data_IF_233882916404
#
_entry.id   IF_233882916404
#
_cell.length_a   1.000
_cell.length_b   1.000
_cell.length_c   1.000
_cell.angle_alpha   90.00
_cell.angle_beta   90.00
_cell.angle_gamma   90.00
#
_symmetry.space_group_name_H-M   'P 1'
#
loop_
_entity.id
_entity.type
_entity.pdbx_description
1 polymer ?
#
# COMPACT_ATOMS: atom_id res chain seq x y z
N UNK A 1 9.74 -39.20 69.93
CA UNK A 1 8.47 -38.04 69.40
C UNK A 1 8.89 -37.76 67.72
N UNK A 2 8.62 -38.33 66.86
CA UNK A 2 9.37 -37.76 65.65
C UNK A 2 7.71 -37.38 64.92
N UNK A 3 8.10 -35.71 65.34
CA UNK A 3 7.06 -35.19 63.78
C UNK A 3 7.21 -35.19 62.16
N UNK A 4 6.31 -35.74 61.63
CA UNK A 4 6.26 -35.64 60.42
C UNK A 4 5.59 -34.31 59.42
N UNK A 5 6.45 -33.35 58.98
CA UNK A 5 5.74 -32.50 58.31
C UNK A 5 5.33 -32.78 57.21
N UNK A 6 4.14 -32.75 56.95
CA UNK A 6 3.83 -33.04 55.22
C UNK A 6 4.27 -31.79 53.82
N UNK A 7 4.90 -31.72 53.40
CA UNK A 7 5.54 -31.42 51.91
C UNK A 7 4.34 -30.94 51.27
N UNK A 8 3.98 -29.39 51.16
CA UNK A 8 3.10 -28.96 50.67
C UNK A 8 3.76 -28.95 49.18
N UNK A 9 2.78 -29.15 47.84
CA UNK A 9 3.21 -29.23 46.37
C UNK A 9 2.40 -28.02 46.24
N UNK A 10 3.32 -26.75 45.76
CA UNK A 10 3.02 -25.94 45.34
C UNK A 10 3.35 -25.99 43.49
N UNK A 11 1.81 -26.50 43.11
CA UNK A 11 1.41 -26.29 41.74
C UNK A 11 1.89 -24.91 41.22
N UNK A 12 2.82 -24.63 40.78
CA UNK A 12 2.74 -23.04 40.12
C UNK A 12 2.17 -23.23 38.55
N UNK A 13 0.86 -22.97 38.73
CA UNK A 13 0.12 -22.49 37.51
C UNK A 13 1.14 -21.38 36.23
N UNK A 14 1.69 -21.76 35.23
CA UNK A 14 2.28 -20.81 34.26
C UNK A 14 1.17 -20.58 33.73
N UNK A 15 0.35 -19.03 34.06
CA UNK A 15 -0.32 -18.35 32.89
C UNK A 15 0.34 -18.41 31.94
N UNK A 16 0.82 -19.05 30.59
CA UNK A 16 1.10 -18.51 29.04
C UNK A 16 -0.20 -17.06 29.18
N UNK A 17 0.75 -16.27 29.22
CA UNK A 17 0.08 -15.09 28.41
C UNK A 17 0.19 -15.04 26.86
N UNK A 18 -1.03 -15.24 26.28
CA UNK A 18 -1.75 -15.40 25.01
C UNK A 18 -1.29 -14.31 24.46
N UNK A 19 -0.58 -13.80 23.89
CA UNK A 19 -0.90 -12.44 23.36
C UNK A 19 -1.12 -12.46 22.06
N UNK A 20 -2.78 -12.24 22.30
CA UNK A 20 -3.27 -11.92 21.09
C UNK A 20 -2.95 -11.01 20.06
N UNK A 21 -1.79 -11.26 19.25
CA UNK A 21 -1.33 -10.18 18.00
C UNK A 21 -2.26 -10.04 16.92
N UNK A 22 -3.59 -9.60 16.95
CA UNK A 22 -4.69 -8.89 15.90
C UNK A 22 -3.30 -8.41 14.69
N UNK A 23 -3.96 -8.34 13.47
CA UNK A 23 -3.05 -7.74 12.30
C UNK A 23 -2.48 -6.30 12.68
N UNK A 24 -0.57 -6.05 12.69
CA UNK A 24 0.04 -4.98 12.81
C UNK A 24 -0.14 -3.73 11.49
N UNK A 25 -0.42 -2.47 12.16
CA UNK A 25 -0.17 -1.80 10.60
C UNK A 25 0.79 -1.71 10.14
N UNK A 26 1.25 -2.13 8.68
CA UNK A 26 2.11 -2.25 7.99
C UNK A 26 2.45 -0.22 6.95
N UNK A 27 3.82 -0.67 6.85
CA UNK A 27 3.92 1.05 5.45
C UNK A 27 4.88 0.30 5.00
N UNK A 28 4.32 0.29 3.71
CA UNK A 28 5.52 0.49 2.08
C UNK A 28 6.12 1.70 1.68
N UNK A 29 7.10 1.91 1.61
CA UNK A 29 7.66 3.05 1.31
C UNK A 29 8.32 2.53 -0.84
N UNK A 30 7.91 3.05 -2.13
CA UNK A 30 8.85 2.67 -2.72
C UNK A 30 9.29 3.94 -3.68
N UNK A 31 10.39 3.96 -4.20
CA UNK A 31 10.94 5.24 -4.78
C UNK A 31 11.64 4.90 -6.29
N UNK A 32 11.00 5.78 -7.37
CA UNK A 32 12.46 6.09 -8.44
C UNK A 32 12.50 7.01 -9.18
N UNK A 33 13.92 7.50 -8.85
CA UNK A 33 14.16 8.64 -10.00
C UNK A 33 14.35 8.26 -11.42
N UNK A 34 13.72 9.34 -11.97
CA UNK A 34 13.55 9.83 -13.33
C UNK A 34 14.24 10.89 -13.53
N UNK A 35 14.76 10.33 -14.92
CA UNK A 35 15.81 11.74 -15.72
C UNK A 35 14.60 12.12 -16.56
N UNK A 36 14.23 13.49 -15.40
CA UNK A 36 12.89 14.01 -16.30
C UNK A 36 12.25 14.99 -15.45
N UNK A 37 11.69 16.68 -16.00
CA UNK A 37 11.84 17.35 -15.64
C UNK A 37 10.47 17.07 -14.13
N UNK A 38 10.42 17.22 -12.72
CA UNK A 38 9.01 16.80 -11.98
C UNK A 38 7.26 17.51 -12.44
N UNK A 39 7.56 18.64 -13.15
CA UNK A 39 6.31 18.47 -13.75
C UNK A 39 5.95 17.42 -14.95
N UNK A 40 6.64 17.34 -15.66
CA UNK A 40 6.95 16.32 -16.81
C UNK A 40 6.01 15.10 -16.50
N UNK A 41 6.95 14.48 -15.03
CA UNK A 41 6.03 13.70 -14.66
C UNK A 41 4.46 13.69 -14.06
N UNK A 42 4.61 14.47 -13.24
CA UNK A 42 3.62 14.87 -12.78
C UNK A 42 2.76 14.92 -13.53
N UNK A 43 2.32 15.12 -15.16
CA UNK A 43 1.26 15.36 -16.23
C UNK A 43 1.45 13.69 -16.52
N UNK A 44 2.06 12.86 -16.24
CA UNK A 44 1.22 11.41 -16.23
C UNK A 44 0.99 11.19 -15.40
N UNK A 45 0.94 11.41 -14.21
CA UNK A 45 0.32 11.02 -12.94
C UNK A 45 -0.89 11.42 -12.08
N UNK A 46 -0.66 13.07 -13.00
CA UNK A 46 -1.99 13.30 -12.19
C UNK A 46 -3.07 13.11 -11.78
N UNK A 47 -3.62 12.99 -12.84
CA UNK A 47 -4.96 12.55 -13.23
C UNK A 47 -5.65 11.24 -12.25
N UNK A 48 -6.30 10.99 -11.47
CA UNK A 48 -6.52 10.32 -10.80
C UNK A 48 -7.27 9.09 -11.88
N UNK A 49 -7.95 8.94 -12.81
CA UNK A 49 -8.48 7.64 -13.92
C UNK A 49 -7.10 7.19 -15.03
N UNK A 50 -5.43 8.14 -14.60
CA UNK A 50 -4.92 7.88 -15.43
C UNK A 50 -4.03 6.59 -14.69
N UNK A 51 -4.59 5.75 -14.01
CA UNK A 51 -3.57 4.95 -13.62
C UNK A 51 -3.25 3.68 -14.46
N UNK A 52 -4.71 3.35 -15.22
CA UNK A 52 -4.69 2.28 -16.55
C UNK A 52 -3.07 2.61 -17.82
N UNK A 53 -3.06 4.17 -17.95
CA UNK A 53 -2.05 4.42 -18.54
C UNK A 53 -0.34 3.95 -18.58
N UNK A 54 -0.32 3.83 -17.05
CA UNK A 54 0.95 3.89 -16.77
C UNK A 54 1.63 3.06 -15.87
N UNK A 55 0.33 2.10 -15.29
CA UNK A 55 -0.03 0.58 -14.62
C UNK A 55 0.39 -0.54 -15.39
N UNK A 56 1.56 -1.43 -15.55
CA UNK A 56 0.95 -2.39 -16.15
C UNK A 56 0.34 -3.67 -15.80
N UNK A 57 -0.22 -3.58 -14.41
CA UNK A 57 -1.41 -4.50 -13.87
C UNK A 57 -2.85 -4.08 -14.18
N UNK A 58 -2.88 -2.66 -14.58
CA UNK A 58 -4.43 -1.95 -14.26
C UNK A 58 -4.40 -1.88 -15.76
N UNK A 59 -5.98 -2.43 -16.76
CA UNK A 59 -6.36 -2.20 -17.85
C UNK A 59 -7.69 -1.67 -17.62
N UNK A 60 -8.10 -0.79 -16.54
CA UNK A 60 -9.09 0.47 -17.15
C UNK A 60 -8.80 1.06 -15.15
N UNK A 61 -8.87 1.99 -15.29
CA UNK A 61 -9.37 3.01 -13.95
C UNK A 61 -9.80 4.17 -14.34
N UNK A 62 -11.14 4.47 -14.71
CA UNK A 62 -12.41 5.36 -14.52
C UNK A 62 -12.46 5.69 -13.32
N UNK A 63 -12.46 7.19 -13.60
CA UNK A 63 -13.24 8.15 -12.10
C UNK A 63 -14.15 8.54 -12.46
N UNK A 64 -15.08 8.78 -10.99
CA UNK A 64 -16.42 9.41 -10.89
C UNK A 64 -16.51 11.14 -10.87
N UNK A 65 -15.31 11.75 -10.94
CA UNK A 65 -15.23 13.05 -10.73
C UNK A 65 -13.94 13.43 -10.90
N UNK A 66 -13.22 12.96 -11.99
CA UNK A 66 -11.84 13.30 -12.10
C UNK A 66 -10.78 13.45 -10.96
N UNK A 67 -9.77 14.65 -10.65
CA UNK A 67 -9.40 15.23 -9.66
C UNK A 67 -10.02 15.83 -8.17
N UNK A 68 -10.98 15.48 -8.08
CA UNK A 68 -11.82 16.47 -7.48
C UNK A 68 -11.98 15.21 -5.65
N UNK A 69 -11.68 15.93 -4.74
CA UNK A 69 -11.52 15.29 -3.29
C UNK A 69 -12.98 14.32 -3.32
N UNK A 70 -13.27 12.82 -2.90
CA UNK A 70 -14.60 12.30 -2.75
C UNK A 70 -14.79 11.54 -4.13
N UNK A 71 -13.79 11.83 -5.33
CA UNK A 71 -13.95 10.90 -6.86
C UNK A 71 -13.19 9.46 -6.79
N UNK A 72 -13.79 8.81 -7.00
CA UNK A 72 -13.71 7.17 -7.09
C UNK A 72 -13.58 6.67 -8.05
N UNK A 73 -12.30 6.09 -8.34
CA UNK A 73 -11.90 5.39 -9.14
C UNK A 73 -12.12 3.38 -9.31
N UNK A 74 -12.62 3.10 -10.50
CA UNK A 74 -12.83 1.48 -10.08
C UNK A 74 -11.63 1.18 -11.05
N UNK A 75 -10.76 0.61 -10.58
CA UNK A 75 -9.81 -0.29 -10.89
C UNK A 75 -9.98 -1.62 -11.79
N UNK A 76 -9.80 -1.74 -13.06
CA UNK A 76 -9.66 -3.38 -13.24
C UNK A 76 -8.73 -4.36 -13.79
N UNK A 77 -8.27 -5.07 -12.95
CA UNK A 77 -7.02 -5.49 -13.18
C UNK A 77 -6.66 -6.50 -14.00
N UNK A 78 -5.32 -6.66 -14.57
CA UNK A 78 -4.93 -7.20 -15.53
C UNK A 78 -5.28 -9.15 -15.77
N UNK A 79 -4.54 -8.89 -14.32
CA UNK A 79 -4.88 -10.73 -13.49
C UNK A 79 -6.19 -10.91 -13.49
N UNK A 80 -7.35 -9.96 -13.24
CA UNK A 80 -8.81 -9.91 -12.80
C UNK A 80 -9.66 -9.24 -11.73
N UNK A 81 -10.65 -9.34 -11.78
CA UNK A 81 -11.00 -8.71 -10.45
C UNK A 81 -10.67 -7.27 -10.11
N UNK A 82 -11.36 -6.46 -9.52
CA UNK A 82 -11.19 -5.04 -9.76
C UNK A 82 -11.22 -4.27 -7.68
N UNK A 83 -10.66 -3.58 -8.20
CA UNK A 83 -10.41 -2.31 -6.44
C UNK A 83 -11.00 -1.50 -6.70
N UNK A 84 -11.87 -0.73 -5.54
CA UNK A 84 -12.40 0.50 -5.40
C UNK A 84 -11.64 1.66 -4.35
N UNK A 85 -11.47 2.85 -5.32
CA UNK A 85 -10.90 3.40 -3.83
C UNK A 85 -11.40 4.88 -3.90
N UNK A 86 -10.93 5.87 -3.16
CA UNK A 86 -11.65 7.26 -3.19
C UNK A 86 -10.63 8.39 -3.41
N UNK A 87 -10.28 9.13 -3.40
CA UNK A 87 -9.45 10.47 -3.75
C UNK A 87 -9.76 11.15 -2.48
N UNK A 88 -8.85 11.00 -1.34
CA UNK A 88 -8.94 11.68 -0.19
C UNK A 88 -8.27 13.08 0.05
N UNK A 89 -7.45 12.98 -0.97
CA UNK A 89 -6.82 14.72 -1.20
C UNK A 89 -5.81 14.84 -2.63
N UNK A 90 -6.02 16.12 -3.05
CA UNK A 90 -4.98 16.69 -4.01
C UNK A 90 -4.50 17.97 -3.92
N UNK A 91 -3.23 17.67 -4.75
CA UNK A 91 -2.85 19.03 -4.25
C UNK A 91 -1.41 19.04 -5.69
N UNK A 92 -1.87 19.74 -7.04
CA UNK A 92 -1.69 20.04 -8.57
C UNK A 92 0.10 20.98 -8.34
N UNK A 93 -0.39 22.00 -6.88
CA UNK A 93 1.25 22.78 -6.84
C UNK A 93 2.20 21.99 -5.78
N UNK A 94 2.09 20.81 -5.02
CA UNK A 94 2.47 19.77 -4.49
C UNK A 94 2.88 18.95 -5.17
N UNK A 95 2.46 18.50 -6.42
CA UNK A 95 2.54 17.51 -7.10
C UNK A 95 2.45 16.20 -6.25
N UNK A 96 0.97 16.39 -5.54
CA UNK A 96 0.92 14.57 -5.06
C UNK A 96 -0.66 14.40 -5.12
N UNK A 97 -1.12 13.76 -4.67
CA UNK A 97 -2.27 13.04 -4.03
C UNK A 97 -2.08 11.81 -3.50
N UNK A 98 -3.62 11.67 -2.37
CA UNK A 98 -3.56 10.81 -1.49
C UNK A 98 -4.83 10.30 -1.26
N UNK A 99 -4.97 8.89 -1.41
CA UNK A 99 -6.31 8.03 -1.51
C UNK A 99 -6.76 6.72 -0.36
N UNK A 100 -7.51 6.48 -0.48
CA UNK A 100 -8.36 5.29 0.20
C UNK A 100 -8.66 4.02 -0.55
N UNK A 101 -7.99 2.93 -0.23
CA UNK A 101 -9.08 2.03 -0.82
C UNK A 101 -9.82 1.28 -0.18
N UNK A 102 -11.58 1.52 -0.78
CA UNK A 102 -12.37 1.06 -0.08
C UNK A 102 -13.79 -0.50 -0.12
N UNK A 103 -12.47 -0.93 -1.54
CA UNK A 103 -12.62 -2.73 -1.84
C UNK A 103 -11.29 -2.97 -2.50
N UNK A 104 -10.59 -4.03 -1.54
CA UNK A 104 -9.58 -4.15 -1.76
C UNK A 104 -9.49 -5.65 -3.12
N UNK A 105 -10.64 -5.96 -3.35
CA UNK A 105 -10.95 -6.93 -4.46
C UNK A 105 -9.74 -8.26 -3.67
N UNK A 106 -8.84 -8.50 -4.32
CA UNK A 106 -8.03 -9.70 -4.80
C UNK A 106 -6.79 -9.29 -3.89
N UNK A 107 -6.90 -7.99 -3.49
CA UNK A 107 -4.90 -7.62 -3.08
C UNK A 107 -5.14 -7.92 -1.15
N UNK A 108 -4.32 -8.71 -0.50
CA UNK A 108 -4.54 -9.12 0.49
C UNK A 108 -4.55 -8.03 1.82
N UNK A 109 -5.14 -6.72 1.45
CA UNK A 109 -5.03 -5.60 2.30
C UNK A 109 -6.10 -5.16 3.18
N UNK A 110 -6.20 -4.70 4.05
CA UNK A 110 -7.07 -4.13 4.87
C UNK A 110 -7.17 -2.29 5.31
N UNK A 111 -8.14 -1.76 5.28
CA UNK A 111 -7.84 -0.26 5.94
C UNK A 111 -6.68 0.42 5.17
N UNK A 112 -6.13 0.38 3.92
CA UNK A 112 -5.26 0.46 2.91
C UNK A 112 -5.35 2.25 2.87
N UNK A 113 -4.31 2.97 2.80
CA UNK A 113 -4.55 4.51 2.36
C UNK A 113 -3.09 4.51 1.96
N UNK A 114 -3.09 5.73 0.06
CA UNK A 114 -1.80 5.95 -0.02
C UNK A 114 -1.54 6.79 -0.57
N UNK A 115 -0.08 7.11 -0.89
CA UNK A 115 0.07 9.15 -1.20
C UNK A 115 1.22 8.69 -2.37
N UNK A 116 0.79 9.15 -3.69
CA UNK A 116 1.60 9.18 -4.78
C UNK A 116 1.95 11.14 -4.79
N UNK A 117 3.45 11.35 -4.70
CA UNK A 117 4.16 12.36 -4.61
C UNK A 117 5.44 12.61 -5.63
N UNK A 118 5.27 13.61 -6.83
CA UNK A 118 6.78 13.50 -7.36
C UNK A 118 7.33 14.69 -6.72
N UNK A 119 8.43 14.95 -6.61
CA UNK A 119 9.61 15.67 -6.00
C UNK A 119 10.68 15.87 -6.94
N UNK A 120 11.31 16.87 -6.80
CA UNK A 120 12.92 17.17 -7.50
C UNK A 120 13.53 15.92 -7.44
N UNK A 121 14.40 15.79 -8.18
CA UNK A 121 15.56 15.08 -8.15
C UNK A 121 16.88 15.21 -7.51
N UNK A 122 17.85 14.33 -6.53
CA UNK A 122 18.97 14.85 -5.74
C UNK A 122 19.38 16.23 -6.70
N UNK A 123 19.87 17.17 -5.72
CA UNK A 123 20.58 18.28 -6.89
C UNK A 123 20.09 19.12 -7.51
N UNK A 124 18.53 18.77 -7.56
CA UNK A 124 17.42 20.02 -8.67
C UNK A 124 17.64 19.42 -10.34
N UNK A 125 18.46 17.63 -10.23
CA UNK A 125 18.58 16.92 -11.38
C UNK A 125 17.37 16.12 -11.43
N UNK A 126 16.45 15.51 -12.70
CA UNK A 126 14.83 15.07 -12.33
C UNK A 126 14.38 15.03 -11.69
N UNK A 127 13.69 13.80 -11.20
CA UNK A 127 12.56 13.95 -10.17
C UNK A 127 12.77 12.56 -9.86
N UNK A 128 12.02 12.70 -8.10
CA UNK A 128 12.11 11.52 -7.58
C UNK A 128 10.37 11.33 -7.53
N UNK A 129 9.47 10.20 -7.72
CA UNK A 129 8.60 9.61 -7.65
C UNK A 129 8.52 8.70 -6.41
N UNK A 130 7.53 9.04 -5.30
CA UNK A 130 7.39 8.52 -4.04
C UNK A 130 6.10 7.98 -4.07
N UNK A 131 6.20 7.06 -3.86
CA UNK A 131 4.64 5.64 -3.30
C UNK A 131 4.58 5.27 -2.03
N UNK A 132 3.70 5.90 -1.12
CA UNK A 132 4.05 5.56 0.14
C UNK A 132 2.49 4.68 0.69
N UNK A 133 2.39 4.09 0.86
CA UNK A 133 1.19 3.24 1.64
C UNK A 133 1.51 2.88 3.18
N UNK A 134 -0.06 2.78 3.71
CA UNK A 134 -0.09 1.70 4.55
C UNK A 134 -1.09 1.42 4.93
N UNK A 135 -1.61 -0.54 5.87
CA UNK A 135 -2.67 -1.21 5.48
C UNK A 135 -2.20 -1.44 6.47
N UNK A 136 -3.45 -2.74 6.55
CA UNK A 136 -3.43 -4.24 7.80
C UNK A 136 -3.27 -5.37 6.74
N UNK A 137 -2.90 -6.29 6.72
CA UNK A 137 -2.89 -7.72 6.03
C UNK A 137 -4.88 -7.89 5.87
N UNK A 138 -5.51 -8.59 5.34
CA UNK A 138 -6.70 -8.44 4.60
C UNK A 138 -7.39 -9.67 5.77
N UNK A 139 -6.93 -10.73 6.29
CA UNK A 139 -7.02 -11.57 7.30
C UNK A 139 -7.16 -10.98 8.36
N UNK A 140 -8.47 -10.72 9.47
CA UNK A 140 -8.34 -10.08 10.67
C UNK A 140 -8.01 -11.04 11.81
N UNK A 141 -7.94 -11.78 11.71
CA UNK A 141 -7.84 -13.10 13.02
C UNK A 141 -6.69 -13.27 13.39
N UNK A 142 -5.60 -14.01 14.24
CA UNK A 142 -4.70 -14.63 14.59
C UNK A 142 -4.34 -15.45 14.09
N UNK A 143 -3.17 -16.63 13.48
CA UNK A 143 -2.78 -17.30 12.93
C UNK A 143 -3.24 -17.12 11.55
N UNK A 144 -2.55 -15.99 10.48
CA UNK A 144 -3.42 -16.36 9.19
C UNK A 144 -2.38 -17.24 7.89
N UNK A 145 -3.34 -17.70 7.36
CA UNK A 145 -2.57 -18.70 6.00
C UNK A 145 -1.68 -17.76 5.61
N UNK A 146 -0.36 -18.63 4.87
CA UNK A 146 0.92 -18.18 4.72
C UNK A 146 0.51 -16.34 3.38
N UNK A 147 -0.94 -17.10 2.74
CA UNK A 147 -1.21 -15.88 1.40
C UNK A 147 -2.01 -14.94 2.01
N UNK A 148 -1.97 -14.73 3.40
CA UNK A 148 -3.16 -13.82 3.77
C UNK A 148 -2.03 -13.07 5.22
N UNK A 149 -0.91 -13.65 5.38
CA UNK A 149 0.36 -13.00 6.39
C UNK A 149 0.33 -11.28 6.22
N UNK A 150 0.95 -11.10 7.04
CA UNK A 150 1.77 -9.34 7.03
C UNK A 150 2.82 -9.70 5.87
N UNK A 151 3.55 -10.82 5.63
CA UNK A 151 4.40 -10.86 4.90
C UNK A 151 3.64 -10.93 3.26
N UNK A 152 3.03 -11.91 3.13
CA UNK A 152 1.60 -11.27 1.53
C UNK A 152 1.60 -9.82 1.29
N UNK A 153 0.97 -9.45 2.33
CA UNK A 153 0.18 -8.47 2.32
C UNK A 153 1.30 -7.04 1.31
N UNK A 154 2.74 -6.94 2.73
CA UNK A 154 3.69 -6.13 2.18
C UNK A 154 4.24 -6.83 0.72
N UNK A 155 4.86 -7.93 0.76
CA UNK A 155 4.76 -8.44 -1.22
C UNK A 155 3.78 -7.68 -1.84
N UNK A 156 2.48 -8.29 -1.76
CA UNK A 156 1.54 -7.81 -2.81
C UNK A 156 1.85 -5.93 -2.52
N UNK A 157 1.77 -4.84 -2.00
CA UNK A 157 1.76 -3.47 -2.14
C UNK A 157 3.17 -3.34 -2.76
N UNK A 158 4.20 -3.82 -2.46
CA UNK A 158 5.49 -3.28 -2.67
C UNK A 158 5.63 -3.89 -4.29
N UNK A 159 5.08 -5.18 -4.82
CA UNK A 159 5.20 -5.49 -5.88
C UNK A 159 4.24 -4.52 -7.16
N UNK A 160 3.16 -4.09 -6.58
CA UNK A 160 2.20 -3.22 -7.11
C UNK A 160 3.08 -1.80 -7.57
N UNK A 161 3.52 -0.99 -6.26
CA UNK A 161 4.55 -0.18 -6.88
C UNK A 161 5.44 0.23 -7.63
N UNK A 162 6.28 -1.17 -7.49
CA UNK A 162 7.68 -1.37 -8.19
C UNK A 162 7.08 -1.85 -9.86
N UNK A 163 6.29 -1.83 -10.01
CA UNK A 163 5.91 -2.39 -11.51
C UNK A 163 5.05 -1.05 -11.73
N UNK A 164 4.21 -0.49 -11.32
CA UNK A 164 3.83 1.36 -11.31
C UNK A 164 5.14 1.92 -12.18
N UNK A 165 5.58 2.10 -11.05
CA UNK A 165 7.21 3.00 -11.10
C UNK A 165 7.62 2.81 -12.09
N UNK A 166 8.27 1.10 -12.70
CA UNK A 166 9.15 1.13 -13.43
C UNK A 166 8.72 0.84 -14.74
N UNK A 167 7.10 0.94 -14.92
CA UNK A 167 6.82 1.27 -16.08
C UNK A 167 6.68 2.82 -16.33
N UNK A 168 6.53 3.60 -15.35
CA UNK A 168 5.75 4.99 -15.53
C UNK A 168 7.71 5.28 -15.85
N UNK A 169 8.62 5.15 -15.28
CA UNK A 169 9.99 5.53 -15.49
C UNK A 169 10.43 5.28 -17.14
N UNK A 170 10.55 3.83 -17.77
CA UNK A 170 10.59 3.26 -18.78
C UNK A 170 9.64 4.63 -19.64
N UNK A 171 8.43 4.68 -19.75
CA UNK A 171 7.75 5.57 -20.54
C UNK A 171 8.19 6.81 -20.30
N UNK A 172 8.20 7.35 -19.31
CA UNK A 172 9.24 8.87 -19.77
C UNK A 172 10.42 9.12 -20.08
N UNK A 173 11.26 7.87 -20.14
CA UNK A 173 12.56 8.35 -20.56
C UNK A 173 12.78 8.04 -21.77
N UNK A 174 11.79 7.00 -22.09
CA UNK A 174 11.93 6.23 -23.60
C UNK A 174 11.26 7.04 -24.45
N UNK A 175 12.04 8.11 -25.12
CA UNK A 175 11.74 8.39 -26.54
C UNK A 175 11.37 8.27 -27.65
#
# INVERSE_FOLDING_TARGET
>A
MAWKIPAALVLACAAGVAAAHGPTRQKVTEEVAIDAAPQAVWEKVKDFDALAKWHPAVKASPATDGNNVGSRRTLTLDGGGTVLEELEGYSDADRKYNYRMKDPGPIPVSNYTSTLEVKEGVGGKGSIVAWRGAFYRGYPNNDPPPEKNDEAAIAAITGIYKAGLANLKKQVETK
#
